data_IF_383399961299
#
_entry.id   IF_383399961299
#
_cell.length_a   1.000
_cell.length_b   1.000
_cell.length_c   1.000
_cell.angle_alpha   90.00
_cell.angle_beta   90.00
_cell.angle_gamma   90.00
#
_symmetry.space_group_name_H-M   'P 1'
#
loop_
_entity.id
_entity.type
_entity.pdbx_description
1 polymer ?
#
# COMPACT_ATOMS: atom_id res chain seq x y z
N UNK A 1 17.05 -10.14 14.49
CA UNK A 1 16.83 -9.15 13.81
C UNK A 1 16.96 -9.77 12.29
N UNK A 2 15.55 -9.53 11.93
CA UNK A 2 15.50 -9.86 10.77
C UNK A 2 15.42 -8.13 9.99
N UNK A 3 16.39 -7.99 9.88
CA UNK A 3 17.13 -6.42 9.21
C UNK A 3 16.61 -6.22 7.82
N UNK A 4 15.46 -5.03 7.59
CA UNK A 4 15.20 -4.86 6.55
C UNK A 4 16.27 -5.01 5.50
N UNK A 5 16.16 -5.67 4.35
CA UNK A 5 17.57 -5.26 3.67
C UNK A 5 17.27 -4.03 2.86
N UNK A 6 18.54 -2.85 3.38
CA UNK A 6 18.64 -1.97 2.66
C UNK A 6 18.70 -1.36 0.82
N UNK A 7 18.21 -2.94 0.14
CA UNK A 7 18.02 -2.80 -0.95
C UNK A 7 16.70 -2.85 -1.08
N UNK A 8 15.79 -3.21 -0.42
CA UNK A 8 14.34 -3.02 -0.11
C UNK A 8 14.06 -1.47 -0.11
N UNK A 9 14.91 -0.82 0.89
CA UNK A 9 14.83 0.14 1.25
C UNK A 9 14.72 1.14 0.03
N UNK A 10 16.02 1.24 -0.76
CA UNK A 10 15.68 1.95 -1.69
C UNK A 10 14.90 1.50 -3.06
N UNK A 11 13.93 0.27 -2.98
CA UNK A 11 13.14 0.36 -3.71
C UNK A 11 12.01 1.27 -3.29
N UNK A 12 11.56 1.32 -2.39
CA UNK A 12 10.84 1.99 -1.47
C UNK A 12 10.66 3.44 -1.54
N UNK A 13 12.06 3.92 -1.53
CA UNK A 13 12.52 5.28 -1.62
C UNK A 13 12.28 5.93 -2.84
N UNK A 14 13.07 4.91 -3.70
CA UNK A 14 14.21 5.43 -5.31
C UNK A 14 12.69 5.22 -6.63
N UNK A 15 12.24 3.68 -5.86
CA UNK A 15 11.09 3.37 -6.85
C UNK A 15 9.59 3.58 -6.60
N UNK A 16 9.06 3.41 -5.78
CA UNK A 16 7.78 3.70 -5.02
C UNK A 16 7.39 5.07 -4.51
N UNK A 17 8.34 5.78 -4.15
CA UNK A 17 7.84 6.97 -3.29
C UNK A 17 8.09 8.29 -4.44
N UNK A 18 8.46 8.45 -5.43
CA UNK A 18 8.36 9.69 -6.65
C UNK A 18 6.96 9.30 -7.37
N UNK A 19 6.57 8.54 -7.82
CA UNK A 19 5.08 8.07 -8.50
C UNK A 19 4.01 8.09 -7.21
N UNK A 20 4.31 7.55 -5.96
CA UNK A 20 3.28 7.58 -5.13
C UNK A 20 2.68 9.11 -4.45
N UNK A 21 4.14 9.80 -4.64
CA UNK A 21 3.41 11.13 -4.50
C UNK A 21 3.10 12.50 -5.37
N UNK A 22 3.45 11.77 -6.61
CA UNK A 22 2.70 12.21 -7.95
C UNK A 22 1.12 11.66 -7.95
N UNK A 23 0.82 10.44 -7.62
CA UNK A 23 -0.41 9.94 -7.53
C UNK A 23 -1.15 10.67 -6.02
N UNK A 24 -0.34 10.73 -5.41
CA UNK A 24 -1.03 11.46 -3.84
C UNK A 24 -1.25 12.68 -4.18
N UNK A 25 -0.85 13.57 -5.18
CA UNK A 25 -0.96 14.92 -5.19
C UNK A 25 -2.59 14.96 -5.99
N UNK A 26 -2.29 14.08 -7.15
CA UNK A 26 -3.26 14.24 -8.09
C UNK A 26 -4.53 13.92 -7.85
N UNK A 27 -4.69 12.59 -6.89
CA UNK A 27 -5.77 12.24 -5.58
C UNK A 27 -6.59 13.39 -5.47
N UNK A 28 -5.55 14.30 -4.45
CA UNK A 28 -5.77 15.37 -3.53
C UNK A 28 -6.73 16.51 -4.48
N UNK A 29 -6.37 16.95 -5.57
CA UNK A 29 -6.32 17.65 -6.91
C UNK A 29 -8.02 17.29 -7.56
N UNK A 30 -8.13 16.12 -8.43
CA UNK A 30 -8.53 15.63 -8.88
C UNK A 30 -9.52 15.01 -9.02
N UNK A 31 -9.47 13.84 -7.36
CA UNK A 31 -10.30 12.67 -6.66
C UNK A 31 -10.45 12.16 -8.22
N UNK A 32 -9.00 12.08 -8.68
CA UNK A 32 -9.22 10.96 -10.15
C UNK A 32 -7.63 10.55 -9.95
N UNK A 33 -7.06 9.47 -9.95
CA UNK A 33 -6.07 8.38 -9.83
C UNK A 33 -5.61 8.30 -11.44
N UNK A 34 -4.86 9.05 -12.27
CA UNK A 34 -3.82 8.55 -13.50
C UNK A 34 -3.78 7.45 -13.82
N UNK A 35 -4.28 6.71 -14.78
CA UNK A 35 -3.84 4.79 -14.48
C UNK A 35 -2.45 4.35 -15.27
N UNK A 36 -2.01 5.52 -15.81
CA UNK A 36 -0.48 5.50 -16.21
C UNK A 36 0.33 5.81 -15.08
N UNK A 37 0.06 6.20 -14.23
CA UNK A 37 1.17 6.90 -13.14
C UNK A 37 0.85 5.47 -12.41
N UNK A 38 -0.70 4.50 -12.16
CA UNK A 38 -0.46 4.11 -11.67
C UNK A 38 -0.10 2.63 -12.10
N UNK A 39 0.14 2.46 -13.50
CA UNK A 39 0.88 1.28 -13.86
C UNK A 39 2.16 1.53 -13.78
N UNK A 40 3.08 2.71 -14.16
CA UNK A 40 4.10 3.35 -14.03
C UNK A 40 4.50 2.86 -12.45
N UNK A 41 4.27 3.08 -11.57
CA UNK A 41 4.11 2.36 -10.00
C UNK A 41 4.23 1.13 -9.82
N UNK A 42 3.26 0.79 -10.31
CA UNK A 42 3.31 -0.87 -9.80
C UNK A 42 4.20 -1.55 -10.84
N UNK A 43 4.22 -1.48 -12.27
CA UNK A 43 5.28 -2.24 -13.41
C UNK A 43 6.66 -1.90 -12.39
N UNK A 44 6.91 -0.37 -12.34
CA UNK A 44 8.56 -0.22 -11.56
C UNK A 44 8.89 -0.87 -10.35
N UNK A 45 7.56 -0.62 -9.32
CA UNK A 45 8.06 -1.90 -8.00
C UNK A 45 8.30 -3.25 -8.32
N UNK A 46 7.36 -4.11 -9.26
CA UNK A 46 7.02 -5.01 -9.48
C UNK A 46 8.49 -5.80 -10.61
N UNK A 47 9.40 -4.76 -11.37
CA UNK A 47 10.11 -4.72 -12.05
C UNK A 47 11.05 -4.86 -11.14
N UNK A 48 11.34 -3.72 -10.33
CA UNK A 48 12.61 -3.46 -9.31
C UNK A 48 13.25 -4.81 -8.28
N UNK A 49 11.73 -5.08 -8.11
CA UNK A 49 11.56 -6.31 -6.90
C UNK A 49 11.84 -8.22 -7.69
N UNK A 50 11.72 -8.20 -8.34
CA UNK A 50 11.65 -9.38 -9.73
C UNK A 50 13.50 -9.07 -9.44
N UNK A 51 14.19 -7.99 -10.22
CA UNK A 51 15.71 -7.93 -10.39
C UNK A 51 16.32 -8.21 -9.35
N UNK A 52 15.71 -7.67 -8.18
CA UNK A 52 16.09 -7.70 -6.29
C UNK A 52 16.27 -9.46 -6.16
N UNK A 53 15.07 -9.52 -6.71
CA UNK A 53 14.90 -11.79 -6.36
C UNK A 53 16.11 -12.25 -7.40
N UNK A 54 16.51 -11.96 -8.50
CA UNK A 54 17.63 -12.86 -9.08
C UNK A 54 19.23 -12.19 -8.52
N UNK A 55 18.79 -11.30 -8.17
CA UNK A 55 20.34 -10.42 -7.61
C UNK A 55 20.59 -10.93 -5.84
N UNK A 56 19.83 -11.29 -5.13
CA UNK A 56 19.79 -11.41 -4.01
C UNK A 56 18.72 -12.85 -3.97
N UNK A 57 19.20 -14.33 -3.81
CA UNK A 57 18.47 -15.50 -3.44
C UNK A 57 17.82 -15.40 -2.30
N UNK A 58 18.23 -14.96 -1.34
CA UNK A 58 17.80 -15.12 -0.01
C UNK A 58 16.19 -14.59 0.41
N UNK A 59 16.06 -13.43 -0.58
CA UNK A 59 14.70 -12.77 -0.59
C UNK A 59 13.78 -13.44 -1.64
N UNK A 60 13.99 -14.83 -2.02
CA UNK A 60 13.01 -14.89 -3.34
C UNK A 60 11.88 -15.62 -2.48
N UNK A 61 11.83 -16.19 -1.45
CA UNK A 61 10.70 -17.02 -0.86
C UNK A 61 10.17 -15.66 -0.28
N UNK A 62 10.63 -14.96 0.36
CA UNK A 62 9.91 -13.43 0.74
C UNK A 62 9.09 -12.54 -0.57
N UNK A 63 9.84 -12.25 -1.06
CA UNK A 63 9.26 -11.38 -2.33
C UNK A 63 8.58 -12.75 -3.00
N UNK A 64 8.04 -13.66 -3.19
CA UNK A 64 7.15 -14.79 -4.18
C UNK A 64 5.65 -15.04 -2.97
N UNK A 65 6.04 -15.01 -1.95
CA UNK A 65 4.88 -14.79 -0.81
C UNK A 65 4.75 -13.36 -1.20
N UNK A 66 4.74 -12.16 -0.91
CA UNK A 66 5.69 -10.47 -1.49
C UNK A 66 3.75 -10.53 -2.44
N UNK A 67 4.48 -11.32 -3.82
CA UNK A 67 3.79 -11.32 -4.74
C UNK A 67 2.54 -11.96 -4.88
N UNK A 68 2.18 -13.46 -4.05
CA UNK A 68 1.27 -13.96 -3.72
C UNK A 68 0.40 -13.02 -3.46
N UNK A 69 0.15 -12.68 -2.06
CA UNK A 69 -0.13 -11.83 -1.45
C UNK A 69 -0.88 -10.49 -1.78
N UNK A 70 -0.02 -9.67 -2.75
CA UNK A 70 -0.47 -8.30 -3.76
C UNK A 70 -1.06 -9.09 -4.88
N UNK A 71 -1.42 -10.16 -5.11
CA UNK A 71 -2.35 -11.02 -6.35
C UNK A 71 -3.91 -11.00 -5.52
N UNK A 72 -3.50 -12.08 -4.48
CA UNK A 72 -4.96 -12.01 -4.05
C UNK A 72 -5.44 -11.17 -3.17
N UNK A 73 -4.84 -10.18 -2.54
CA UNK A 73 -5.42 -9.02 -2.00
C UNK A 73 -6.45 -8.34 -3.23
N UNK A 74 -5.37 -7.62 -4.07
CA UNK A 74 -5.13 -6.92 -5.08
C UNK A 74 -6.72 -7.11 -6.01
N UNK A 75 -6.63 -8.87 -6.70
CA UNK A 75 -7.55 -9.37 -6.84
C UNK A 75 -8.85 -8.92 -6.62
N UNK A 76 -8.87 -9.48 -5.22
CA UNK A 76 -10.14 -9.55 -3.98
C UNK A 76 -10.63 -7.90 -4.24
N UNK A 77 -9.65 -6.96 -3.75
CA UNK A 77 -9.95 -4.91 -4.38
C UNK A 77 -10.89 -4.86 -5.40
N UNK A 78 -9.90 -5.37 -6.45
CA UNK A 78 -10.79 -5.45 -7.73
C UNK A 78 -12.34 -5.98 -8.05
N UNK A 79 -12.29 -6.75 -7.56
CA UNK A 79 -13.63 -7.74 -7.38
C UNK A 79 -14.82 -6.94 -6.34
N UNK A 80 -13.80 -6.39 -5.27
CA UNK A 80 -14.73 -5.87 -4.16
C UNK A 80 -15.51 -4.83 -5.14
N UNK A 81 -14.44 -3.74 -5.86
CA UNK A 81 -14.74 -2.35 -6.02
C UNK A 81 -15.24 -3.08 -7.93
N UNK A 82 -15.45 -3.85 -8.21
CA UNK A 82 -16.58 -4.29 -9.57
C UNK A 82 -18.23 -4.77 -8.78
N UNK A 83 -18.35 -5.86 -7.47
CA UNK A 83 -19.50 -5.89 -7.09
C UNK A 83 -20.13 -5.32 -5.98
N UNK A 84 -19.45 -4.16 -5.46
CA UNK A 84 -19.55 -3.22 -4.34
C UNK A 84 -19.09 -1.90 -4.72
N UNK A 85 -19.48 -0.87 -5.50
CA UNK A 85 -18.53 0.07 -5.90
C UNK A 85 -18.77 0.91 -4.80
N UNK A 86 -19.60 1.16 -4.41
CA UNK A 86 -19.78 2.15 -2.94
C UNK A 86 -19.12 1.78 -2.13
N UNK A 87 -18.27 0.67 -1.81
CA UNK A 87 -17.31 0.32 -0.75
C UNK A 87 -15.78 0.98 -1.26
N UNK A 88 -15.36 0.74 -2.34
CA UNK A 88 -13.99 0.84 -2.54
C UNK A 88 -14.02 1.43 -4.00
N UNK A 89 -13.20 2.43 -4.11
CA UNK A 89 -13.17 2.86 -5.57
C UNK A 89 -12.36 1.92 -6.69
N UNK A 90 -12.36 2.20 -7.63
CA UNK A 90 -11.67 1.13 -9.09
C UNK A 90 -10.49 2.07 -8.99
N UNK A 91 -10.19 3.38 -8.66
CA UNK A 91 -8.64 4.28 -8.42
C UNK A 91 -8.29 3.54 -7.53
N UNK A 92 -8.75 3.26 -5.90
CA UNK A 92 -7.99 2.67 -5.18
C UNK A 92 -7.61 1.39 -4.95
N UNK A 93 -8.65 0.70 -5.59
CA UNK A 93 -8.53 -0.81 -5.96
C UNK A 93 -7.09 -1.39 -7.17
N UNK A 94 -7.09 -0.10 -8.01
CA UNK A 94 -5.65 -0.57 -8.39
C UNK A 94 -4.50 -0.16 -8.23
N UNK A 95 -4.47 0.32 -6.89
CA UNK A 95 -3.22 0.60 -6.45
C UNK A 95 -3.27 -0.22 -5.22
N UNK A 96 -3.72 -1.16 -4.60
CA UNK A 96 -4.22 -2.35 -3.72
C UNK A 96 -2.56 -2.86 -3.90
N UNK A 97 -2.85 -3.40 -4.66
CA UNK A 97 -1.24 -4.57 -5.08
C UNK A 97 0.03 -4.45 -5.10
N UNK A 98 0.32 -3.02 -5.52
CA UNK A 98 1.60 -2.43 -5.24
C UNK A 98 1.72 -2.30 -3.74
N UNK A 99 0.78 -1.31 -3.37
CA UNK A 99 0.72 -1.14 -1.50
C UNK A 99 0.97 -2.39 -1.46
N UNK A 100 0.50 -3.85 -1.20
CA UNK A 100 0.55 -4.95 -0.35
C UNK A 100 1.95 -5.40 -0.70
N UNK A 101 2.25 -5.58 -2.27
CA UNK A 101 3.69 -6.16 -2.73
C UNK A 101 4.75 -5.34 -1.92
N UNK A 102 4.86 -4.21 -2.00
CA UNK A 102 5.77 -2.92 -1.10
C UNK A 102 5.95 -3.56 0.50
N UNK A 103 4.53 -3.54 1.11
CA UNK A 103 4.68 -4.07 2.61
C UNK A 103 5.23 -5.02 2.88
N UNK A 104 4.41 -6.45 1.74
CA UNK A 104 4.64 -7.57 2.41
C UNK A 104 6.58 -8.04 2.38
N UNK A 105 6.95 -7.39 0.99
CA UNK A 105 8.43 -7.44 0.69
C UNK A 105 9.15 -7.05 2.09
N UNK A 106 8.52 -5.55 2.62
CA UNK A 106 9.09 -5.62 3.63
C UNK A 106 9.16 -5.90 5.33
N UNK A 107 8.57 -7.19 5.23
CA UNK A 107 8.14 -8.21 5.69
C UNK A 107 6.10 -8.05 6.61
N UNK A 108 6.34 -9.69 7.12
CA UNK A 108 4.85 -9.65 7.88
C UNK A 108 3.95 -8.82 8.77
N UNK A 109 5.07 -8.15 9.85
CA UNK A 109 4.35 -7.38 10.43
C UNK A 109 4.40 -5.69 9.83
N UNK A 110 5.39 -5.62 9.09
CA UNK A 110 4.68 -4.40 8.03
C UNK A 110 3.66 -4.34 7.20
N UNK A 111 3.30 -5.48 6.50
CA UNK A 111 1.91 -5.72 6.11
C UNK A 111 0.82 -5.65 7.04
N UNK A 112 0.84 -6.06 8.47
CA UNK A 112 0.15 -5.78 9.15
C UNK A 112 -0.34 -4.58 9.48
N UNK A 113 1.07 -3.62 10.03
CA UNK A 113 0.88 -2.38 10.31
C UNK A 113 0.59 -1.70 9.45
N UNK A 114 0.97 -1.72 8.03
CA UNK A 114 0.53 -0.85 6.74
C UNK A 114 -1.44 -1.19 7.19
N UNK A 115 -1.87 -2.05 7.02
CA UNK A 115 -3.11 -2.68 6.85
C UNK A 115 -3.78 -1.69 7.98
N UNK A 116 -3.21 -2.02 9.29
CA UNK A 116 -3.94 -1.30 10.61
C UNK A 116 -3.95 0.03 9.89
N UNK A 117 -2.60 0.35 9.41
CA UNK A 117 -2.58 1.98 9.86
C UNK A 117 -3.63 2.92 8.63
N UNK A 118 -3.67 2.03 7.41
CA UNK A 118 -4.55 2.45 6.48
C UNK A 118 -5.80 2.99 7.11
N UNK A 119 -6.18 1.35 7.86
CA UNK A 119 -7.54 1.12 8.32
C UNK A 119 -7.80 2.58 8.98
N UNK A 120 -6.89 2.36 10.28
CA UNK A 120 -7.40 3.47 11.10
C UNK A 120 -7.38 5.04 10.12
N UNK A 121 -6.20 5.22 9.84
CA UNK A 121 -6.02 6.43 9.74
C UNK A 121 -7.38 7.30 8.41
N UNK A 122 -8.04 6.17 7.66
CA UNK A 122 -9.08 6.15 6.48
C UNK A 122 -10.35 6.50 7.39
N UNK A 123 -10.04 5.79 8.25
CA UNK A 123 -11.23 5.98 9.53
C UNK A 123 -11.27 7.29 10.31
N UNK A 124 -10.41 8.01 10.65
CA UNK A 124 -9.92 8.80 11.37
C UNK A 124 -10.56 9.88 10.23
N UNK A 125 -10.02 10.05 9.28
CA UNK A 125 -10.17 11.22 8.10
C UNK A 125 -11.60 11.03 7.57
N UNK A 126 -12.57 10.08 8.04
CA UNK A 126 -14.16 9.64 7.27
C UNK A 126 -14.39 10.56 8.94
N UNK A 127 -14.27 10.11 10.19
CA UNK A 127 -14.89 10.97 11.05
C UNK A 127 -14.40 12.75 10.75
N UNK A 128 -13.27 13.18 10.40
CA UNK A 128 -12.87 14.42 10.07
C UNK A 128 -13.74 15.06 8.95
N UNK A 129 -14.26 14.10 8.11
CA UNK A 129 -14.59 14.39 7.13
C UNK A 129 -16.21 14.50 7.69
N UNK A 130 -16.90 14.03 8.18
CA UNK A 130 -18.17 13.79 9.15
C UNK A 130 -18.65 15.10 9.55
N UNK A 131 -17.92 15.45 10.12
CA UNK A 131 -17.88 16.32 11.43
C UNK A 131 -17.82 17.33 10.75
N UNK A 132 -16.79 17.85 9.84
CA UNK A 132 -16.73 18.94 9.30
C UNK A 132 -17.61 19.43 8.25
N UNK A 133 -18.44 18.65 6.94
CA UNK A 133 -19.47 18.69 5.80
C UNK A 133 -20.79 18.12 6.97
N UNK A 134 -20.49 17.75 7.87
CA UNK A 134 -22.09 17.52 8.48
C UNK A 134 -22.72 16.47 7.99
N UNK A 135 -22.30 15.91 7.01
CA UNK A 135 -23.05 14.90 6.30
C UNK A 135 -22.64 13.62 5.98
N UNK A 136 -23.18 12.35 5.96
CA UNK A 136 -22.77 11.44 6.16
C UNK A 136 -22.23 11.16 4.29
N UNK A 137 -21.99 9.86 3.79
CA UNK A 137 -21.38 9.51 2.24
C UNK A 137 -20.79 10.46 1.38
N UNK A 138 -20.18 11.84 2.26
CA UNK A 138 -19.09 12.45 1.39
C UNK A 138 -18.01 11.54 0.58
N UNK A 139 -17.71 11.68 -0.47
CA UNK A 139 -16.52 11.27 -1.17
C UNK A 139 -15.47 11.92 -0.72
N UNK A 140 -14.31 11.30 -0.19
CA UNK A 140 -12.68 11.90 -0.05
C UNK A 140 -11.99 10.88 -0.55
N UNK A 141 -10.51 12.05 -0.69
CA UNK A 141 -9.38 10.87 -1.33
C UNK A 141 -9.01 10.45 -0.29
N UNK A 142 -8.72 9.04 -0.68
CA UNK A 142 -8.01 7.64 0.30
C UNK A 142 -7.06 7.45 -0.33
N UNK A 143 -6.65 7.58 -1.58
CA UNK A 143 -5.19 7.45 -2.32
C UNK A 143 -4.46 7.59 -1.63
N UNK A 144 -3.78 9.23 -0.95
CA UNK A 144 -2.74 9.48 -0.33
C UNK A 144 -2.81 8.70 0.91
N UNK A 145 -4.03 8.18 1.64
CA UNK A 145 -3.12 7.27 3.10
C UNK A 145 -3.12 5.81 2.63
N UNK A 146 -3.32 5.00 1.50
CA UNK A 146 -3.10 3.82 1.19
C UNK A 146 -2.14 3.77 0.46
N UNK A 147 -1.44 5.19 -0.43
CA UNK A 147 -0.01 5.11 -1.03
C UNK A 147 0.61 5.21 0.09
N UNK A 148 0.46 6.30 1.71
CA UNK A 148 1.26 5.97 2.54
C UNK A 148 1.62 4.39 3.28
N UNK A 149 0.85 3.26 3.33
CA UNK A 149 0.70 1.95 3.87
C UNK A 149 2.12 1.45 3.75
N UNK A 150 3.04 1.51 3.04
CA UNK A 150 4.10 0.99 3.21
C UNK A 150 5.45 1.86 4.30
N UNK A 151 4.96 2.86 4.59
CA UNK A 151 5.58 3.71 4.96
C UNK A 151 4.69 3.81 6.50
N UNK A 152 3.59 3.77 6.84
CA UNK A 152 2.88 3.35 7.81
C UNK A 152 3.12 1.36 8.75
N UNK A 153 3.45 0.59 7.71
CA UNK A 153 3.88 -0.84 7.84
C UNK A 153 5.15 -0.51 8.33
N UNK A 154 6.06 -0.03 7.57
CA UNK A 154 7.89 0.32 8.46
C UNK A 154 7.59 0.56 9.59
N UNK A 155 7.00 2.15 9.75
CA UNK A 155 7.01 2.60 11.47
C UNK A 155 6.30 1.67 12.46
N UNK A 156 5.07 0.87 11.88
CA UNK A 156 4.23 0.33 12.78
C UNK A 156 4.93 -1.22 12.80
N UNK A 157 5.57 -1.79 12.43
CA UNK A 157 6.08 -3.24 12.44
C UNK A 157 6.56 -3.56 13.82
N UNK A 158 7.28 -2.51 14.50
CA UNK A 158 8.14 -2.87 16.09
C UNK A 158 6.76 -3.00 16.70
N UNK A 159 5.77 -1.93 17.09
CA UNK A 159 4.41 -2.29 17.73
C UNK A 159 3.93 -3.92 17.10
N UNK A 160 3.87 -4.03 16.07
CA UNK A 160 2.82 -5.18 15.68
C UNK A 160 4.15 -6.28 15.89
N UNK A 161 5.14 -6.49 15.66
CA UNK A 161 6.12 -7.53 16.12
C UNK A 161 6.02 -7.73 17.97
N UNK A 162 6.26 -6.30 19.06
CA UNK A 162 5.56 -6.91 19.92
C UNK A 162 4.56 -7.26 20.46
N UNK A 163 3.10 -6.58 19.89
CA UNK A 163 1.96 -7.33 20.21
C UNK A 163 1.89 -8.91 19.88
N UNK A 164 2.69 -9.22 18.79
CA UNK A 164 2.64 -10.75 18.29
C UNK A 164 3.41 -11.64 19.47
N UNK A 165 4.71 -10.56 20.19
CA UNK A 165 5.15 -11.71 21.30
C UNK A 165 6.54 -12.07 20.10
N UNK A 166 6.90 -11.49 18.82
CA UNK A 166 7.75 -12.09 17.90
C UNK A 166 8.95 -11.17 17.98
N UNK A 167 9.05 -10.09 19.41
CA UNK A 167 10.41 -9.74 19.63
C UNK A 167 11.61 -10.16 20.16
#
# INVERSE_FOLDING_TARGET
MSEIAPSLLAVLLVVYLPPAMVLSWADGREHRLPNRWVGILTGGVAAALLVLSLIQPGLRAELRAAAVLALVLGCGAVLVALLAPGVLGMGDAKTLPVVVLMSAALGGEALIAALLGIALLSGVLGMVVIAVTRRAGVRFALGPVLLAGPFLGLLGAPLVRAALGTG
#
